data_IF_781601043576
#
_entry.id   IF_781601043576
#
_cell.length_a   1.000
_cell.length_b   1.000
_cell.length_c   1.000
_cell.angle_alpha   90.00
_cell.angle_beta   90.00
_cell.angle_gamma   90.00
#
_symmetry.space_group_name_H-M   'P 1'
#
loop_
_entity.id
_entity.type
_entity.pdbx_description
1 polymer ?
#
# COMPACT_ATOMS: atom_id res chain seq x y z
N UNK A 1 -2.66 -22.90 -2.96
CA UNK A 1 -1.52 -23.02 -2.07
C UNK A 1 -1.11 -21.63 -2.37
N UNK A 2 0.02 -21.01 -1.17
CA UNK A 2 0.39 -19.76 -1.52
C UNK A 2 1.99 -19.90 -1.77
N UNK A 3 2.44 -19.03 -2.47
CA UNK A 3 3.94 -19.04 -2.77
C UNK A 3 4.86 -17.89 -2.27
N UNK A 4 6.36 -18.50 -2.11
CA UNK A 4 7.04 -17.25 -1.95
C UNK A 4 7.12 -15.88 -3.03
N UNK A 5 6.91 -15.09 -2.11
CA UNK A 5 6.55 -13.73 -3.39
C UNK A 5 5.01 -13.34 -3.48
N UNK A 6 4.26 -13.86 -3.27
CA UNK A 6 2.68 -13.96 -3.06
C UNK A 6 2.92 -12.28 -1.95
N UNK A 7 1.14 -11.70 -2.05
CA UNK A 7 1.15 -10.74 -1.29
C UNK A 7 -0.35 -11.03 -1.16
N UNK A 8 -0.57 -11.06 0.39
CA UNK A 8 -1.56 -11.44 1.17
C UNK A 8 -2.00 -10.60 2.55
N UNK A 9 -2.99 -10.54 2.93
CA UNK A 9 -3.29 -9.65 3.72
C UNK A 9 -4.03 -10.57 5.40
N UNK A 10 -2.70 -10.28 6.68
CA UNK A 10 -3.65 -11.34 7.83
C UNK A 10 -5.45 -10.80 7.99
N UNK A 11 -5.82 -12.06 8.26
CA UNK A 11 -7.39 -11.28 8.71
C UNK A 11 -7.17 -11.65 9.88
N UNK A 12 -6.81 -12.03 10.91
CA UNK A 12 -6.65 -12.24 12.63
C UNK A 12 -6.45 -10.33 13.17
N UNK A 13 -5.84 -9.70 12.11
CA UNK A 13 -5.48 -8.51 12.64
C UNK A 13 -6.45 -7.10 12.53
N UNK A 14 -6.85 -6.20 13.71
CA UNK A 14 -7.21 -4.99 13.83
C UNK A 14 -7.57 -4.59 12.75
N UNK A 15 -6.61 -4.17 11.53
CA UNK A 15 -6.58 -3.68 10.42
C UNK A 15 -5.64 -4.73 9.74
N UNK A 16 -6.01 -4.21 8.12
CA UNK A 16 -5.12 -4.74 7.00
C UNK A 16 -3.90 -4.19 6.75
N UNK A 17 -2.60 -5.30 6.65
CA UNK A 17 -1.10 -4.91 7.04
C UNK A 17 -0.86 -5.93 5.45
N UNK A 18 -0.38 -5.38 4.44
CA UNK A 18 0.33 -6.10 3.44
C UNK A 18 1.46 -6.44 3.51
N UNK A 19 1.28 -7.82 3.98
CA UNK A 19 2.98 -8.68 3.74
C UNK A 19 2.87 -9.26 2.75
N UNK A 20 4.09 -9.16 2.44
CA UNK A 20 4.59 -10.82 1.58
C UNK A 20 4.77 -11.78 1.82
N UNK A 21 4.64 -12.53 1.41
CA UNK A 21 5.16 -14.48 1.54
C UNK A 21 6.18 -14.44 1.17
N UNK A 22 7.14 -14.69 2.33
CA UNK A 22 8.57 -15.01 2.87
C UNK A 22 9.37 -16.35 2.53
N UNK A 23 8.22 -17.21 2.94
CA UNK A 23 8.33 -18.56 3.24
C UNK A 23 6.82 -19.59 3.31
N UNK A 24 6.65 -20.44 2.74
CA UNK A 24 5.27 -21.32 2.92
C UNK A 24 5.86 -22.80 3.32
N UNK A 25 5.18 -23.16 4.19
CA UNK A 25 5.63 -24.48 4.36
C UNK A 25 3.96 -25.37 4.31
N UNK A 26 3.93 -26.44 4.00
CA UNK A 26 2.83 -27.16 3.59
C UNK A 26 3.09 -28.25 4.77
N UNK A 27 2.15 -29.05 5.25
CA UNK A 27 1.21 -30.34 5.92
C UNK A 27 0.34 -30.76 5.95
N UNK A 28 0.16 -32.16 6.35
CA UNK A 28 -0.91 -32.72 6.33
C UNK A 28 -2.06 -32.49 7.14
N UNK A 29 -3.11 -32.36 7.09
CA UNK A 29 -4.14 -32.66 8.31
C UNK A 29 -5.20 -33.76 7.99
N UNK A 30 -6.33 -34.46 8.78
CA UNK A 30 -7.20 -34.83 8.70
C UNK A 30 -8.20 -33.86 7.70
N UNK A 31 -8.41 -32.86 7.64
CA UNK A 31 -9.58 -32.01 6.77
C UNK A 31 -8.78 -31.80 5.09
N UNK A 32 -6.91 -32.21 5.11
CA UNK A 32 -5.89 -31.58 3.96
C UNK A 32 -5.13 -31.18 4.11
N UNK A 33 -4.87 -30.97 3.00
CA UNK A 33 -2.80 -29.78 3.30
C UNK A 33 -3.11 -28.22 3.51
N UNK A 34 -2.91 -28.57 4.63
CA UNK A 34 -2.47 -26.67 5.05
C UNK A 34 -1.21 -26.26 4.64
N UNK A 35 -1.00 -25.12 4.98
CA UNK A 35 -0.06 -24.20 5.14
C UNK A 35 0.75 -23.66 6.16
N UNK A 36 1.90 -23.50 6.96
CA UNK A 36 2.10 -22.40 7.91
C UNK A 36 3.56 -21.39 7.19
N UNK A 37 2.65 -19.99 6.90
CA UNK A 37 3.27 -18.93 6.43
C UNK A 37 4.17 -18.21 7.05
N UNK A 38 5.39 -18.06 6.14
CA UNK A 38 5.97 -16.97 6.99
C UNK A 38 6.15 -15.48 6.44
N UNK A 39 5.78 -14.38 6.91
CA UNK A 39 5.06 -13.12 6.42
C UNK A 39 6.09 -11.97 6.74
N UNK A 40 6.54 -11.56 5.48
CA UNK A 40 7.56 -9.84 5.81
C UNK A 40 6.04 -9.08 5.61
N UNK A 41 6.12 -8.35 7.29
CA UNK A 41 5.20 -6.75 6.76
C UNK A 41 5.68 -5.94 6.04
N UNK A 42 5.24 -5.41 4.62
CA UNK A 42 5.53 -4.17 3.81
C UNK A 42 5.13 -3.41 4.71
N UNK A 43 4.04 -3.16 5.64
CA UNK A 43 3.67 -1.74 6.31
C UNK A 43 3.03 -2.45 7.91
N UNK A 44 2.84 -1.07 8.75
CA UNK A 44 2.64 -1.33 10.37
C UNK A 44 3.54 -0.96 10.49
N UNK A 45 3.28 -1.44 12.56
CA UNK A 45 3.95 -0.51 13.40
C UNK A 45 4.94 -1.61 13.93
N UNK A 46 5.17 -2.53 13.22
CA UNK A 46 6.38 -2.96 13.76
C UNK A 46 7.99 -3.04 12.70
N UNK A 47 9.12 -3.07 13.68
CA UNK A 47 10.19 -3.06 13.39
C UNK A 47 10.63 -3.80 12.14
N UNK A 48 11.68 -3.01 11.33
CA UNK A 48 11.95 -3.90 10.60
C UNK A 48 12.66 -5.43 10.65
N UNK A 49 12.41 -5.89 9.31
CA UNK A 49 12.53 -7.60 9.84
C UNK A 49 11.97 -8.63 10.67
N UNK A 50 11.00 -7.89 11.03
CA UNK A 50 9.84 -8.49 11.64
C UNK A 50 9.25 -9.31 10.50
N UNK A 51 9.15 -10.97 11.01
CA UNK A 51 8.58 -12.02 10.48
C UNK A 51 7.02 -12.57 11.25
N UNK A 52 5.98 -12.46 10.43
CA UNK A 52 4.68 -12.92 11.09
C UNK A 52 4.49 -14.33 10.58
N UNK A 53 4.14 -15.28 11.29
CA UNK A 53 3.80 -16.61 11.52
C UNK A 53 2.41 -16.75 11.46
N UNK A 54 1.79 -17.32 10.20
CA UNK A 54 0.22 -17.68 10.06
C UNK A 54 0.00 -18.39 9.27
N UNK A 55 -1.43 -19.41 10.03
CA UNK A 55 -1.47 -20.50 8.74
C UNK A 55 -2.86 -19.75 7.85
N UNK A 56 -2.27 -20.31 6.96
CA UNK A 56 -3.29 -20.14 5.41
C UNK A 56 -4.66 -19.95 5.42
N UNK A 57 -5.49 -20.54 6.23
CA UNK A 57 -6.69 -20.25 6.58
C UNK A 57 -6.89 -18.25 7.63
N UNK A 58 -5.75 -18.49 7.84
CA UNK A 58 -6.02 -16.72 8.72
C UNK A 58 -5.17 -15.46 7.70
N UNK A 59 -5.19 -16.03 6.29
CA UNK A 59 -4.65 -14.99 5.37
C UNK A 59 -5.99 -14.89 4.37
N UNK A 60 -5.71 -13.68 3.97
CA UNK A 60 -6.79 -13.40 2.46
C UNK A 60 -5.85 -12.99 1.31
N UNK A 61 -5.66 -13.35 0.14
CA UNK A 61 -5.01 -13.02 -1.25
C UNK A 61 -5.11 -11.86 -1.48
N UNK A 62 -4.46 -11.28 -2.18
CA UNK A 62 -4.68 -9.36 -2.29
C UNK A 62 -4.97 -9.81 -3.59
N UNK A 63 -6.25 -8.80 -4.16
CA UNK A 63 -6.70 -8.93 -5.20
C UNK A 63 -5.90 -8.01 -6.48
N UNK A 64 -5.68 -8.87 -7.35
CA UNK A 64 -4.92 -8.27 -8.64
C UNK A 64 -4.81 -6.46 -8.39
N UNK A 65 -6.08 -5.88 -8.83
CA UNK A 65 -6.70 -4.63 -8.75
C UNK A 65 -5.96 -4.29 -8.29
N UNK A 66 -5.31 -4.45 -6.50
CA UNK A 66 -4.97 -3.43 -5.52
C UNK A 66 -3.37 -3.20 -6.04
N UNK A 67 -2.41 -4.12 -6.35
CA UNK A 67 -1.33 -4.66 -6.47
C UNK A 67 -0.98 -3.16 -7.82
N UNK A 68 -2.27 -2.84 -8.74
CA UNK A 68 -1.77 -2.07 -9.75
C UNK A 68 -1.94 -0.42 -8.79
N UNK A 69 -2.91 -0.32 -7.91
CA UNK A 69 -2.91 1.10 -7.58
C UNK A 69 -1.52 1.24 -6.42
N UNK A 70 -1.20 0.23 -5.47
CA UNK A 70 0.16 0.35 -4.87
C UNK A 70 0.98 0.85 -5.30
N UNK A 71 1.54 0.73 -7.00
CA UNK A 71 2.43 0.85 -8.04
C UNK A 71 2.53 1.91 -8.85
N UNK A 72 1.16 2.62 -8.45
CA UNK A 72 0.45 3.92 -9.25
C UNK A 72 2.08 4.75 -7.74
N UNK A 73 2.78 5.85 -8.81
CA UNK A 73 3.69 6.61 -7.96
C UNK A 73 2.35 7.68 -7.21
N UNK A 74 2.77 7.43 -6.08
CA UNK A 74 1.95 8.70 -5.00
C UNK A 74 2.52 10.00 -5.77
N UNK A 75 1.99 10.48 -7.03
CA UNK A 75 1.60 11.64 -7.60
C UNK A 75 1.84 12.78 -6.41
N UNK A 76 2.67 13.14 -5.64
CA UNK A 76 3.05 14.17 -4.93
C UNK A 76 1.66 15.23 -5.00
N UNK A 77 0.73 15.58 -4.42
CA UNK A 77 -0.09 16.11 -4.79
C UNK A 77 0.39 18.21 -4.98
N UNK A 78 0.17 18.12 -6.22
CA UNK A 78 1.68 19.40 -6.53
C UNK A 78 1.05 20.21 -6.12
N UNK A 79 0.91 20.57 -4.58
CA UNK A 79 0.53 21.93 -4.32
C UNK A 79 0.63 22.82 -5.33
N UNK A 80 -1.05 23.25 -5.45
CA UNK A 80 -1.56 23.69 -6.61
C UNK A 80 -1.17 25.07 -6.32
N UNK A 81 -0.03 25.77 -6.60
CA UNK A 81 0.41 27.07 -6.33
C UNK A 81 -1.01 28.06 -6.84
N UNK A 82 -1.91 28.38 -6.38
CA UNK A 82 -3.06 29.48 -6.66
C UNK A 82 -1.95 30.68 -7.49
N UNK A 83 -2.36 30.39 -9.09
CA UNK A 83 -1.91 31.60 -9.92
C UNK A 83 -2.25 33.36 -9.07
N UNK A 84 -1.56 33.84 -8.81
CA UNK A 84 -2.09 34.67 -8.12
C UNK A 84 -1.59 36.02 -9.44
N UNK A 85 -3.13 36.20 -10.18
CA UNK A 85 -3.06 37.18 -11.38
C UNK A 85 -2.46 38.37 -10.79
N UNK A 86 -1.82 39.01 -11.62
CA UNK A 86 -1.51 40.22 -11.28
C UNK A 86 -2.29 40.68 -12.41
N UNK A 87 -3.16 42.25 -12.16
CA UNK A 87 -3.25 42.99 -12.90
C UNK A 87 -2.71 44.07 -12.79
N UNK A 88 -1.78 44.31 -13.97
CA UNK A 88 -0.97 45.52 -14.68
C UNK A 88 -2.12 46.48 -14.99
N UNK A 89 -2.41 47.40 -14.21
CA UNK A 89 -3.27 48.72 -13.87
C UNK A 89 -1.79 49.34 -14.84
N UNK A 90 -1.87 50.05 -16.04
CA UNK A 90 -1.34 50.93 -17.00
C UNK A 90 -2.03 52.22 -16.43
N UNK A 91 -0.90 53.18 -15.86
CA UNK A 91 -0.91 54.82 -16.04
C UNK A 91 -0.80 55.20 -16.94
N UNK A 92 -2.03 55.88 -17.25
CA UNK A 92 -2.14 57.17 -18.58
C UNK A 92 -2.90 58.36 -18.11
N UNK A 93 -3.18 59.13 -17.86
CA UNK A 93 -2.00 60.11 -17.75
C UNK A 93 -2.88 61.62 -18.15
N UNK A 94 -2.25 62.47 -16.75
CA UNK A 94 -2.62 63.92 -16.21
C UNK A 94 -2.84 64.52 -17.48
N UNK A 95 -3.91 65.25 -17.69
CA UNK A 95 -3.56 66.53 -18.72
C UNK A 95 -4.86 67.50 -18.25
N UNK A 96 -4.11 68.72 -18.05
CA UNK A 96 -4.35 70.00 -17.33
C UNK A 96 -5.14 71.23 -18.76
N UNK A 97 -6.85 71.85 -18.61
CA UNK A 97 -6.57 72.97 -18.62
C UNK A 97 -8.51 73.49 -18.72
#
# INVERSE_FOLDING_TARGET
MYQPGDCVYPADLPRRFLCRVAGAESFSTAAGISQILRLQPLEGPWPAETILIRLDCAVVAVPARHLWQAQRPKRRSATRRPVRRVTTLHPARRATA
#
